data_IF_177587479080
#
_entry.id   IF_177587479080
#
_cell.length_a   1.000
_cell.length_b   1.000
_cell.length_c   1.000
_cell.angle_alpha   90.00
_cell.angle_beta   90.00
_cell.angle_gamma   90.00
#
_symmetry.space_group_name_H-M   'P 1'
#
loop_
_entity.id
_entity.type
_entity.pdbx_description
1 polymer ?
#
# COMPACT_ATOMS: atom_id res chain seq x y z
N UNK A 1 -0.74 20.64 19.46
CA UNK A 1 0.47 19.97 18.64
C UNK A 1 -0.44 19.16 17.40
N UNK A 2 -0.02 19.26 16.08
CA UNK A 2 -0.38 18.07 15.11
C UNK A 2 1.18 18.05 14.70
N UNK A 3 0.57 16.61 14.07
CA UNK A 3 1.60 15.74 13.32
C UNK A 3 1.17 15.74 12.05
N UNK A 4 1.97 15.68 11.21
CA UNK A 4 1.15 15.93 9.56
C UNK A 4 2.39 15.58 9.13
N UNK A 5 1.96 14.99 7.35
CA UNK A 5 2.99 15.12 6.38
C UNK A 5 3.67 16.24 5.48
N UNK A 6 4.93 15.87 5.73
CA UNK A 6 5.44 17.53 5.54
C UNK A 6 6.25 17.56 4.22
N UNK A 7 6.63 15.78 3.91
CA UNK A 7 7.14 15.44 2.39
C UNK A 7 6.38 14.05 2.15
N UNK A 8 6.46 14.15 0.45
CA UNK A 8 6.34 12.78 -0.26
C UNK A 8 7.06 12.80 -1.34
N UNK A 9 7.19 11.41 -1.64
CA UNK A 9 7.83 10.40 -2.89
C UNK A 9 7.56 9.13 -3.09
N UNK A 10 7.41 9.05 -4.21
CA UNK A 10 7.22 7.61 -5.07
C UNK A 10 7.85 7.36 -5.88
N UNK A 11 8.59 5.86 -6.02
CA UNK A 11 8.77 5.51 -7.09
C UNK A 11 7.85 4.57 -7.70
N UNK A 12 7.80 5.14 -9.00
CA UNK A 12 6.51 4.25 -10.07
C UNK A 12 7.69 3.66 -10.98
N UNK A 13 7.54 2.12 -10.97
CA UNK A 13 8.88 1.46 -12.21
C UNK A 13 8.10 1.74 -13.86
N UNK A 14 9.33 2.19 -14.32
CA UNK A 14 9.11 2.30 -15.89
C UNK A 14 8.76 1.07 -16.80
N UNK A 15 9.25 -0.23 -16.23
CA UNK A 15 8.61 -1.13 -17.07
C UNK A 15 6.99 -1.65 -16.50
N UNK A 16 6.17 -1.21 -17.88
CA UNK A 16 4.86 -1.21 -18.12
C UNK A 16 4.91 -3.19 -18.33
N UNK A 17 3.94 -3.77 -17.78
CA UNK A 17 3.22 -5.07 -17.91
C UNK A 17 2.03 -5.18 -17.88
N UNK A 18 1.63 -4.96 -19.38
CA UNK A 18 -0.16 -4.89 -19.94
C UNK A 18 -0.83 -6.38 -19.42
N UNK A 19 -2.19 -6.59 -19.43
CA UNK A 19 -2.66 -7.76 -19.64
C UNK A 19 -2.66 -8.69 -20.73
N UNK A 20 -2.49 -8.02 -21.91
CA UNK A 20 -2.17 -9.01 -23.11
C UNK A 20 -0.60 -9.85 -23.24
N UNK A 21 0.33 -9.35 -21.68
CA UNK A 21 1.65 -10.34 -21.91
C UNK A 21 1.37 -10.94 -20.90
N UNK A 22 -0.41 -11.59 -20.56
CA UNK A 22 -0.65 -13.17 -19.49
C UNK A 22 -1.12 -13.76 -20.78
N UNK A 23 -1.01 -13.87 -21.88
CA UNK A 23 -2.11 -14.92 -22.66
C UNK A 23 -1.40 -15.54 -23.06
N UNK A 24 0.15 -15.84 -23.23
CA UNK A 24 0.85 -16.99 -23.14
C UNK A 24 1.09 -17.76 -21.81
N UNK A 25 0.60 -17.13 -20.63
CA UNK A 25 1.01 -18.25 -19.08
C UNK A 25 -0.01 -19.03 -19.33
N UNK A 26 0.24 -20.14 -18.62
CA UNK A 26 -0.34 -21.70 -18.15
C UNK A 26 -1.08 -21.39 -16.91
N UNK A 27 -2.01 -20.66 -16.69
CA UNK A 27 -3.45 -20.47 -15.66
C UNK A 27 -3.60 -21.73 -15.53
N UNK A 28 -3.35 -22.14 -13.99
CA UNK A 28 -4.29 -23.32 -13.23
C UNK A 28 -5.08 -22.81 -12.16
N UNK A 29 -5.94 -23.62 -11.96
CA UNK A 29 -6.73 -24.10 -10.64
C UNK A 29 -5.57 -24.30 -9.64
N UNK A 30 -6.17 -23.48 -8.11
CA UNK A 30 -5.53 -24.28 -7.09
C UNK A 30 -5.29 -25.72 -6.77
N UNK A 31 -6.20 -26.66 -7.42
CA UNK A 31 -5.75 -27.98 -7.25
C UNK A 31 -4.99 -28.05 -8.51
N UNK A 32 -4.01 -27.97 -9.23
CA UNK A 32 -2.99 -28.00 -10.35
C UNK A 32 -3.93 -28.08 -11.44
N UNK A 33 -5.60 -28.19 -11.76
CA UNK A 33 -6.20 -28.31 -13.16
C UNK A 33 -6.57 -27.19 -13.62
N UNK A 34 -6.24 -27.43 -15.18
CA UNK A 34 -6.50 -26.58 -16.48
C UNK A 34 -7.81 -25.40 -16.25
N UNK A 35 -7.53 -24.34 -16.24
CA UNK A 35 -9.12 -23.23 -16.47
C UNK A 35 -9.56 -24.38 -17.46
N UNK A 36 -11.18 -24.44 -17.17
CA UNK A 36 -12.01 -23.87 -18.84
C UNK A 36 -12.32 -23.11 -19.16
N UNK A 37 -11.45 -22.01 -19.27
CA UNK A 37 -11.30 -21.02 -20.52
C UNK A 37 -10.55 -20.51 -20.53
N UNK A 38 -10.13 -20.55 -22.14
CA UNK A 38 -8.77 -19.52 -22.65
C UNK A 38 -8.45 -18.32 -21.92
N UNK A 39 -7.01 -18.04 -22.21
CA UNK A 39 -6.31 -16.72 -21.12
C UNK A 39 -7.05 -15.07 -21.92
N UNK A 40 -7.21 -14.88 -22.86
CA UNK A 40 -8.24 -13.65 -23.57
C UNK A 40 -9.18 -13.71 -22.22
N UNK A 41 -9.97 -14.75 -22.28
CA UNK A 41 -11.66 -14.79 -21.46
C UNK A 41 -11.07 -14.63 -20.26
N UNK A 42 -10.28 -15.44 -19.35
CA UNK A 42 -9.26 -15.00 -17.98
C UNK A 42 -9.44 -13.71 -18.22
N UNK A 43 -8.67 -13.05 -18.57
CA UNK A 43 -7.99 -11.84 -18.57
C UNK A 43 -8.84 -10.95 -19.21
N UNK A 44 -9.85 -11.31 -19.64
CA UNK A 44 -11.24 -9.94 -19.88
C UNK A 44 -11.99 -9.98 -18.69
N UNK A 45 -12.67 -11.08 -18.31
CA UNK A 45 -12.75 -11.41 -16.53
C UNK A 45 -12.07 -10.60 -15.56
N UNK A 46 -11.38 -10.95 -15.14
CA UNK A 46 -10.01 -10.08 -14.32
C UNK A 46 -9.69 -8.88 -14.34
N UNK A 47 -9.50 -8.35 -15.90
CA UNK A 47 -9.79 -6.71 -15.77
C UNK A 47 -11.06 -6.10 -15.73
N UNK A 48 -12.47 -6.74 -16.25
CA UNK A 48 -13.85 -6.53 -15.60
C UNK A 48 -14.04 -6.01 -14.05
N UNK A 49 -13.27 -7.21 -13.33
CA UNK A 49 -13.72 -7.23 -11.72
C UNK A 49 -12.94 -6.47 -11.01
N UNK A 50 -11.59 -6.04 -11.56
CA UNK A 50 -10.01 -5.68 -10.78
C UNK A 50 -9.95 -4.49 -10.99
N UNK A 51 -10.56 -3.87 -12.39
CA UNK A 51 -10.06 -2.77 -13.39
C UNK A 51 -8.67 -2.64 -13.64
N UNK A 52 -8.05 -3.31 -13.57
CA UNK A 52 -6.34 -3.73 -14.01
C UNK A 52 -6.36 -3.77 -15.63
N UNK A 53 -5.80 -2.95 -16.17
CA UNK A 53 -5.17 -2.91 -17.69
C UNK A 53 -3.40 -2.90 -17.69
N UNK A 54 -3.28 -2.69 -16.73
CA UNK A 54 -1.46 -2.60 -16.36
C UNK A 54 -0.80 -2.68 -14.95
N UNK A 55 0.13 -3.21 -14.97
CA UNK A 55 1.12 -2.88 -13.58
C UNK A 55 2.41 -2.39 -14.36
N UNK A 56 3.17 -2.53 -12.96
CA UNK A 56 4.52 -1.89 -13.12
C UNK A 56 5.27 -3.00 -12.40
N UNK A 57 6.87 -2.92 -13.03
CA UNK A 57 7.42 -4.07 -12.54
C UNK A 57 8.37 -3.37 -12.53
N UNK A 58 9.91 -3.52 -11.51
CA UNK A 58 10.73 -2.82 -10.84
C UNK A 58 12.15 -3.59 -12.37
N UNK A 59 12.54 -2.41 -12.36
CA UNK A 59 13.86 -2.95 -13.51
C UNK A 59 14.65 -4.61 -12.49
N UNK A 60 15.24 -4.95 -13.47
CA UNK A 60 16.28 -6.47 -12.69
C UNK A 60 17.05 -6.03 -11.74
N UNK A 61 18.08 -5.26 -11.74
CA UNK A 61 18.88 -4.51 -11.07
C UNK A 61 18.58 -3.68 -9.83
N UNK A 62 17.10 -3.56 -9.88
CA UNK A 62 16.82 -2.64 -8.36
C UNK A 62 15.69 -3.63 -7.56
N UNK A 63 16.38 -3.96 -6.16
CA UNK A 63 15.59 -4.39 -5.12
C UNK A 63 14.74 -3.64 -4.65
N UNK A 64 13.47 -4.08 -3.33
CA UNK A 64 13.18 -3.44 -2.71
C UNK A 64 13.45 -1.78 -2.13
N UNK A 65 14.55 -2.41 -1.57
CA UNK A 65 15.31 -1.52 -0.25
C UNK A 65 15.81 -0.04 -1.46
N UNK A 66 15.86 -0.87 -2.58
CA UNK A 66 16.57 0.65 -3.91
C UNK A 66 15.31 1.07 -3.99
N UNK A 67 14.36 0.63 -4.68
CA UNK A 67 13.14 1.39 -5.37
C UNK A 67 12.31 2.41 -3.70
N UNK A 68 12.62 2.40 -2.46
CA UNK A 68 12.63 2.82 -1.43
C UNK A 68 13.29 3.68 -1.34
N UNK A 69 14.59 3.39 -1.66
CA UNK A 69 15.63 4.45 -1.57
C UNK A 69 15.29 5.40 -2.17
N UNK A 70 15.02 5.42 -3.46
CA UNK A 70 14.29 6.52 -4.53
C UNK A 70 13.61 7.57 -3.74
N UNK A 71 12.32 6.82 -3.83
CA UNK A 71 11.23 6.89 -3.00
C UNK A 71 11.76 8.08 -2.00
N UNK A 72 12.55 7.51 -0.60
CA UNK A 72 12.77 8.13 0.24
C UNK A 72 13.97 9.71 0.01
N UNK A 73 14.50 9.57 -1.06
CA UNK A 73 15.45 10.93 -1.38
C UNK A 73 14.69 12.25 -2.07
N UNK A 74 13.17 11.24 -2.52
CA UNK A 74 12.59 12.57 -2.89
C UNK A 74 11.31 13.04 -1.95
N UNK A 75 11.17 12.25 -0.99
CA UNK A 75 10.07 12.18 0.04
C UNK A 75 11.21 13.51 1.18
N UNK A 76 12.43 13.19 1.40
CA UNK A 76 13.17 14.37 1.82
C UNK A 76 13.60 15.45 1.46
N UNK A 77 13.50 15.70 0.27
CA UNK A 77 13.81 16.51 -0.95
C UNK A 77 12.76 17.23 -0.73
N UNK A 78 11.47 16.88 -0.86
CA UNK A 78 10.31 17.95 -1.00
C UNK A 78 9.79 18.47 0.04
N UNK A 79 9.74 17.83 1.65
CA UNK A 79 10.17 18.15 2.73
C UNK A 79 11.03 19.30 2.78
N UNK A 80 12.39 19.27 2.44
CA UNK A 80 12.72 20.19 2.47
C UNK A 80 13.67 20.12 3.63
N UNK A 81 14.35 19.24 4.32
CA UNK A 81 15.04 18.82 5.20
C UNK A 81 16.26 18.05 5.98
N UNK A 82 17.24 18.33 6.10
CA UNK A 82 18.22 17.75 7.03
C UNK A 82 18.46 15.87 7.00
N UNK A 83 18.85 15.45 6.57
CA UNK A 83 18.40 14.45 6.48
C UNK A 83 18.80 13.57 7.99
N UNK A 84 20.07 14.33 8.47
CA UNK A 84 20.84 14.00 9.50
C UNK A 84 20.10 14.17 10.58
N UNK A 85 18.63 14.76 10.37
CA UNK A 85 17.95 15.43 11.87
C UNK A 85 17.00 14.47 11.94
N UNK A 86 16.73 12.98 11.01
CA UNK A 86 15.77 12.09 10.84
C UNK A 86 16.07 11.31 12.45
N UNK A 87 15.36 10.87 13.20
CA UNK A 87 15.34 10.03 14.55
C UNK A 87 14.88 8.74 14.01
N UNK A 88 13.97 8.80 13.39
CA UNK A 88 13.64 6.91 12.91
C UNK A 88 13.46 6.90 11.33
N UNK A 89 13.57 5.43 10.75
CA UNK A 89 13.17 5.28 9.45
C UNK A 89 12.51 3.85 9.90
N UNK A 90 11.12 3.87 9.62
CA UNK A 90 10.32 3.09 9.43
C UNK A 90 10.14 2.30 8.23
N UNK A 91 10.14 0.98 8.16
CA UNK A 91 9.96 0.83 6.50
C UNK A 91 9.05 -0.68 6.84
N UNK A 92 8.21 -0.49 5.91
CA UNK A 92 6.93 -1.40 6.06
C UNK A 92 6.72 -1.89 4.54
N UNK A 93 7.21 -3.46 4.80
CA UNK A 93 7.18 -4.22 3.55
C UNK A 93 6.84 -5.65 4.24
N UNK A 94 6.26 -6.94 2.73
CA UNK A 94 6.15 -7.91 3.29
C UNK A 94 7.18 -9.40 3.09
N UNK A 95 7.95 -8.76 1.99
CA UNK A 95 8.78 -9.74 1.47
C UNK A 95 10.21 -9.44 1.34
N UNK A 96 10.76 -8.19 1.74
CA UNK A 96 12.32 -8.07 1.70
C UNK A 96 12.30 -8.12 0.98
N UNK A 97 13.80 -7.68 0.51
CA UNK A 97 14.61 -7.83 -0.77
C UNK A 97 14.56 -9.18 -1.42
N UNK A 98 14.44 -9.20 -2.82
CA UNK A 98 14.26 -10.67 -3.70
C UNK A 98 14.83 -10.07 -4.94
N UNK A 99 15.99 -10.69 -5.34
CA UNK A 99 16.66 -11.22 -6.59
C UNK A 99 16.37 -11.39 -7.72
N UNK A 100 16.07 -10.31 -9.12
CA UNK A 100 15.60 -11.15 -10.32
C UNK A 100 15.74 -12.33 -10.07
N UNK A 101 14.47 -12.94 -10.57
CA UNK A 101 15.11 -14.83 -10.74
C UNK A 101 15.49 -15.67 -9.80
N UNK A 102 15.53 -15.37 -8.64
CA UNK A 102 15.48 -15.62 -7.10
C UNK A 102 13.99 -16.06 -6.41
N UNK A 103 14.31 -16.84 -5.29
CA UNK A 103 12.75 -16.86 -4.58
C UNK A 103 13.52 -17.01 -3.23
N UNK A 104 14.19 -16.60 -3.07
CA UNK A 104 14.55 -16.39 -1.30
C UNK A 104 14.70 -14.57 -0.97
N UNK A 105 14.01 -14.59 0.24
CA UNK A 105 13.90 -12.92 0.77
C UNK A 105 15.30 -12.88 1.46
N UNK A 106 15.92 -11.48 1.55
CA UNK A 106 16.88 -11.15 2.32
C UNK A 106 16.57 -9.76 3.03
N UNK A 107 16.22 -10.27 4.30
CA UNK A 107 16.19 -8.94 5.42
C UNK A 107 17.08 -8.75 6.64
N UNK A 108 18.69 -9.76 5.84
CA UNK A 108 19.81 -9.43 6.85
C UNK A 108 21.07 -9.06 6.27
N UNK A 109 20.74 -7.15 6.78
CA UNK A 109 20.46 -6.43 7.66
C UNK A 109 19.23 -5.85 7.39
N UNK A 110 17.97 -5.51 8.16
CA UNK A 110 16.61 -4.69 7.63
C UNK A 110 16.97 -3.68 6.48
N UNK A 111 15.27 -3.58 5.62
CA UNK A 111 15.75 -3.02 4.76
C UNK A 111 15.86 -1.61 5.27
N UNK A 112 15.25 -1.37 5.72
CA UNK A 112 15.11 0.48 6.90
C UNK A 112 16.86 0.58 6.93
N UNK A 113 17.78 -0.09 6.96
CA UNK A 113 18.98 -0.05 7.56
C UNK A 113 19.45 -0.11 6.03
N UNK A 114 19.67 -0.89 5.09
CA UNK A 114 20.05 -0.57 3.75
C UNK A 114 19.50 0.81 3.65
N UNK A 115 18.47 1.11 3.37
CA UNK A 115 17.74 2.73 2.86
C UNK A 115 18.66 3.86 3.99
N UNK A 116 19.00 3.50 5.02
CA UNK A 116 19.70 4.19 5.95
C UNK A 116 21.11 4.73 5.33
N UNK A 117 21.78 3.39 5.17
CA UNK A 117 23.17 3.12 4.41
C UNK A 117 23.06 4.06 3.14
N UNK A 118 22.54 3.79 2.10
CA UNK A 118 22.19 4.60 1.23
C UNK A 118 21.71 6.29 0.49
N UNK A 119 20.96 6.03 1.85
CA UNK A 119 20.95 8.22 2.11
C UNK A 119 22.21 8.44 2.81
N UNK A 120 23.10 7.40 3.32
CA UNK A 120 24.31 7.74 3.79
C UNK A 120 23.86 8.41 4.79
N UNK A 121 23.31 8.44 5.56
CA UNK A 121 22.97 8.89 7.49
C UNK A 121 23.84 8.41 7.94
N UNK A 122 24.95 9.55 8.68
CA UNK A 122 25.87 9.60 10.02
C UNK A 122 25.41 9.24 10.99
N UNK A 123 24.37 10.13 11.60
CA UNK A 123 23.37 9.98 12.53
C UNK A 123 23.48 8.88 13.58
N UNK A 124 23.92 8.27 14.25
CA UNK A 124 23.87 7.05 15.18
C UNK A 124 22.53 6.60 15.51
N UNK A 125 21.96 7.88 16.59
CA UNK A 125 21.00 8.04 16.92
C UNK A 125 19.41 7.50 15.73
N UNK A 126 19.80 7.82 14.57
CA UNK A 126 18.60 7.74 13.73
C UNK A 126 18.28 6.56 13.24
N UNK A 127 17.48 5.67 14.09
CA UNK A 127 16.91 4.20 14.29
C UNK A 127 16.15 3.67 13.21
N UNK A 128 16.65 3.07 12.46
CA UNK A 128 16.11 2.03 11.36
C UNK A 128 15.57 0.82 11.51
N UNK A 129 14.25 -0.02 11.63
CA UNK A 129 13.75 -1.14 11.24
C UNK A 129 12.73 -1.28 10.30
N UNK A 130 12.27 -2.54 10.34
CA UNK A 130 11.36 -2.87 9.27
C UNK A 130 10.08 -3.02 9.83
N UNK A 131 8.96 -2.77 9.22
CA UNK A 131 7.60 -3.27 9.71
C UNK A 131 6.94 -4.69 9.02
N UNK A 132 6.51 -5.62 9.78
CA UNK A 132 5.58 -6.40 8.54
C UNK A 132 4.24 -6.41 9.23
N UNK A 133 3.01 -6.18 8.07
CA UNK A 133 1.88 -5.58 8.89
C UNK A 133 0.71 -5.37 7.75
N UNK A 134 1.46 -6.17 6.37
CA UNK A 134 0.69 -6.34 5.37
C UNK A 134 0.25 -5.02 4.42
N UNK A 135 -0.49 -4.82 3.44
CA UNK A 135 -1.29 -4.22 2.63
C UNK A 135 -1.00 -2.49 3.80
N UNK A 136 -1.53 -2.48 4.69
CA UNK A 136 -1.78 -1.39 5.54
C UNK A 136 -0.52 -0.81 6.23
N UNK A 137 0.65 -2.15 5.85
CA UNK A 137 2.03 -1.42 6.94
C UNK A 137 2.49 0.23 6.57
N UNK A 138 2.19 0.62 5.57
CA UNK A 138 2.29 2.23 5.92
C UNK A 138 1.27 3.51 6.45
N UNK A 139 0.48 3.05 6.38
CA UNK A 139 -0.67 3.84 7.65
C UNK A 139 -0.40 3.18 8.90
N UNK A 140 0.68 2.00 9.64
CA UNK A 140 0.61 1.61 10.69
C UNK A 140 1.92 2.33 11.00
N UNK A 141 2.87 2.42 10.17
CA UNK A 141 4.42 3.03 10.57
C UNK A 141 4.02 5.05 10.79
N UNK A 142 2.54 5.62 9.72
CA UNK A 142 2.27 6.79 10.13
C UNK A 142 2.14 6.87 11.27
N UNK A 143 0.85 6.20 11.91
CA UNK A 143 0.38 5.69 13.18
C UNK A 143 1.77 6.01 14.20
N UNK A 144 2.76 5.09 14.44
CA UNK A 144 3.65 4.62 15.37
C UNK A 144 4.37 5.77 15.06
N UNK A 145 4.66 6.50 14.00
CA UNK A 145 5.79 7.87 13.66
C UNK A 145 5.00 9.04 14.22
N UNK A 146 3.49 8.64 14.65
CA UNK A 146 2.49 9.73 15.19
C UNK A 146 2.51 9.18 16.79
N UNK A 147 2.86 8.49 16.94
CA UNK A 147 2.76 8.17 18.77
C UNK A 147 4.42 8.85 19.32
N UNK A 148 5.23 7.92 18.28
CA UNK A 148 6.78 8.74 19.02
C UNK A 148 7.04 10.11 18.96
N UNK A 149 6.38 10.81 17.65
CA UNK A 149 6.29 12.17 17.89
C UNK A 149 5.53 12.61 19.57
N UNK A 150 4.38 12.31 19.27
CA UNK A 150 3.74 12.80 20.46
C UNK A 150 3.67 12.33 21.60
N UNK A 151 4.94 11.40 22.07
CA UNK A 151 5.36 11.11 23.33
C UNK A 151 7.01 11.73 23.58
N UNK A 152 7.69 12.47 22.75
CA UNK A 152 8.58 13.22 22.56
C UNK A 152 9.84 12.14 22.29
N UNK A 153 9.67 11.14 21.82
CA UNK A 153 10.71 9.69 21.41
C UNK A 153 11.20 10.52 19.77
N UNK A 154 10.69 11.28 19.28
CA UNK A 154 10.96 11.62 18.01
C UNK A 154 10.58 12.78 17.48
N UNK A 155 11.17 13.61 16.61
CA UNK A 155 10.52 15.00 16.01
C UNK A 155 10.31 14.52 14.57
N UNK A 156 11.19 13.87 14.37
CA UNK A 156 10.75 13.74 12.52
C UNK A 156 11.01 11.87 12.11
N UNK A 157 10.22 11.16 11.83
CA UNK A 157 10.08 9.91 10.88
C UNK A 157 10.16 10.23 9.75
N UNK A 158 10.97 8.90 8.83
CA UNK A 158 11.05 9.00 7.31
C UNK A 158 9.91 7.69 7.48
N UNK A 159 8.71 7.52 7.00
CA UNK A 159 8.02 6.67 6.74
C UNK A 159 7.82 6.07 5.66
N UNK A 160 8.35 4.47 5.25
CA UNK A 160 8.22 4.10 3.56
C UNK A 160 6.93 2.40 3.47
N UNK A 161 6.70 2.50 2.63
CA UNK A 161 6.19 1.39 2.03
C UNK A 161 6.79 0.68 0.96
N UNK A 162 7.25 0.13 0.85
CA UNK A 162 7.56 -0.59 -0.98
C UNK A 162 7.89 -2.16 -0.89
N UNK A 163 7.51 -2.64 -2.10
CA UNK A 163 7.81 -3.68 -2.88
C UNK A 163 8.15 -4.49 -3.91
N UNK A 164 8.21 -5.26 -4.16
CA UNK A 164 9.01 -6.05 -5.60
C UNK A 164 7.74 -7.35 -5.91
N UNK A 165 6.41 -7.28 -5.68
CA UNK A 165 5.97 -8.54 -5.21
C UNK A 165 5.95 -9.27 -6.36
N UNK A 166 6.10 -8.72 -7.84
CA UNK A 166 6.80 -9.35 -8.93
C UNK A 166 7.32 -10.58 -9.12
N UNK A 167 7.81 -10.54 -8.31
CA UNK A 167 9.38 -11.75 -7.64
C UNK A 167 8.60 -12.61 -6.82
N UNK A 168 7.53 -12.54 -6.11
CA UNK A 168 6.84 -13.62 -5.55
C UNK A 168 5.57 -14.39 -5.79
N UNK A 169 5.14 -14.18 -7.20
CA UNK A 169 4.25 -14.35 -7.65
C UNK A 169 4.18 -15.40 -8.26
N UNK A 170 2.79 -16.17 -8.38
CA UNK A 170 3.12 -17.50 -8.80
C UNK A 170 2.51 -17.15 -10.11
N UNK A 171 3.63 -17.83 -11.00
CA UNK A 171 3.29 -17.97 -12.62
C UNK A 171 1.98 -18.58 -13.43
N UNK A 172 1.68 -19.57 -12.56
CA UNK A 172 0.36 -20.62 -12.76
C UNK A 172 -0.74 -19.84 -12.11
N UNK A 173 -0.63 -19.03 -11.23
CA UNK A 173 -1.84 -18.24 -10.64
C UNK A 173 -2.43 -16.59 -11.41
N UNK A 174 -3.24 -16.71 -12.04
CA UNK A 174 -4.27 -15.75 -12.37
C UNK A 174 -3.76 -15.09 -11.72
N UNK A 175 -4.20 -14.80 -10.23
CA UNK A 175 -4.19 -13.78 -9.33
C UNK A 175 -2.73 -13.09 -9.15
N UNK A 176 -1.62 -13.65 -9.96
CA UNK A 176 -0.34 -12.84 -9.90
C UNK A 176 -0.92 -11.69 -10.82
N UNK A 177 -1.97 -11.51 -12.24
CA UNK A 177 -1.90 -10.50 -12.73
C UNK A 177 -2.53 -9.06 -11.91
N UNK A 178 -3.02 -9.58 -10.33
CA UNK A 178 -3.18 -8.03 -8.90
C UNK A 178 -1.69 -7.50 -9.63
N UNK A 179 -1.19 -8.30 -8.78
CA UNK A 179 0.46 -7.44 -8.23
C UNK A 179 1.59 -6.85 -8.77
N UNK A 180 1.67 -5.70 -8.59
CA UNK A 180 2.43 -4.78 -8.84
C UNK A 180 4.27 -4.42 -8.15
N UNK A 181 4.79 -3.54 -8.70
CA UNK A 181 5.85 -3.08 -7.73
C UNK A 181 5.80 -1.65 -7.51
N UNK A 182 6.37 -1.17 -6.38
CA UNK A 182 6.58 0.17 -5.79
C UNK A 182 7.00 0.36 -4.39
N UNK A 183 7.41 1.49 -4.59
CA UNK A 183 7.62 2.42 -3.36
C UNK A 183 6.88 4.07 -3.19
N UNK A 184 6.57 4.00 -1.66
CA UNK A 184 5.96 5.60 -1.25
C UNK A 184 6.94 5.57 -0.02
N UNK A 185 7.43 6.93 -0.08
CA UNK A 185 7.84 7.49 1.60
C UNK A 185 7.28 8.80 1.94
N UNK A 186 6.87 9.48 3.46
CA UNK A 186 6.88 10.10 3.73
C UNK A 186 7.54 10.69 4.92
N UNK A 187 7.42 11.77 5.09
CA UNK A 187 8.02 12.74 6.27
C UNK A 187 7.02 13.08 7.29
N UNK A 188 7.54 12.70 8.82
CA UNK A 188 6.10 12.48 9.30
C UNK A 188 6.99 13.80 10.22
N UNK A 189 6.33 14.94 10.87
CA UNK A 189 7.02 15.60 12.31
C UNK A 189 5.88 16.44 12.51
N UNK A 190 6.46 17.26 13.71
CA UNK A 190 5.46 18.43 13.92
C UNK A 190 5.03 19.26 13.28
N UNK A 191 3.56 19.71 12.77
CA UNK A 191 3.11 20.31 11.88
C UNK A 191 2.86 21.72 12.82
N UNK A 192 3.19 22.89 12.94
CA UNK A 192 2.67 24.12 12.87
C UNK A 192 1.31 24.78 12.76
N UNK A 193 1.26 24.26 11.15
CA UNK A 193 -0.51 24.30 10.64
C UNK A 193 -1.79 23.66 11.43
N UNK A 194 -2.89 23.87 11.09
CA UNK A 194 -4.24 23.37 11.38
C UNK A 194 -4.18 21.85 10.75
N UNK A 195 -3.30 21.55 10.06
CA UNK A 195 -3.04 20.59 9.11
C UNK A 195 -2.37 18.99 9.86
N UNK A 196 -2.67 17.79 9.76
CA UNK A 196 -1.97 16.88 10.35
C UNK A 196 -3.49 15.60 10.91
N UNK A 197 -2.84 14.67 11.61
CA UNK A 197 -3.29 13.25 11.57
C UNK A 197 -4.72 13.95 12.95
N UNK A 198 -5.82 13.56 12.28
CA UNK A 198 -7.04 14.37 13.39
C UNK A 198 -7.44 12.95 14.03
N UNK A 199 -7.78 11.77 13.69
CA UNK A 199 -7.96 10.14 14.33
C UNK A 199 -7.20 9.46 13.39
N UNK A 200 -7.20 8.50 14.39
CA UNK A 200 -6.50 7.29 13.63
C UNK A 200 -7.05 5.69 14.82
N UNK A 201 -7.10 4.62 13.68
CA UNK A 201 -7.52 3.00 14.21
C UNK A 201 -6.86 2.12 13.74
N UNK A 202 -6.91 1.32 14.77
CA UNK A 202 -6.01 -0.63 13.98
C UNK A 202 -6.35 -1.13 14.38
N UNK A 203 -6.61 -2.32 13.76
CA UNK A 203 -7.21 -3.46 14.13
C UNK A 203 -6.71 -4.71 13.27
N UNK A 204 -6.48 -6.10 14.13
CA UNK A 204 -5.97 -7.50 13.56
C UNK A 204 -7.14 -8.19 13.79
N UNK A 205 -7.23 -8.92 12.94
CA UNK A 205 -8.55 -10.13 12.59
C UNK A 205 -7.85 -11.48 12.26
N UNK A 206 -7.17 -12.37 13.26
CA UNK A 206 -6.80 -13.82 13.34
C UNK A 206 -7.10 -14.73 13.95
N UNK A 207 -8.68 -14.71 14.59
CA UNK A 207 -9.13 -15.45 14.83
C UNK A 207 -9.35 -16.96 14.13
N UNK A 208 -9.99 -16.46 12.77
CA UNK A 208 -10.35 -17.41 11.62
C UNK A 208 -9.56 -16.86 10.52
N UNK A 209 -9.30 -15.67 10.21
CA UNK A 209 -9.00 -14.53 9.11
C UNK A 209 -7.38 -14.61 8.82
N UNK A 210 -6.71 -15.35 9.65
CA UNK A 210 -5.30 -14.78 10.12
C UNK A 210 -4.89 -15.55 8.51
N UNK A 211 -4.97 -16.74 7.80
CA UNK A 211 -4.81 -16.64 6.49
C UNK A 211 -5.54 -16.94 5.28
N UNK A 212 -6.32 -15.53 5.22
CA UNK A 212 -6.99 -15.71 3.91
C UNK A 212 -5.92 -15.16 2.57
N UNK A 213 -5.18 -13.98 3.45
CA UNK A 213 -3.69 -13.78 2.55
C UNK A 213 -2.02 -15.04 3.61
N UNK A 214 -1.54 -15.69 2.38
CA UNK A 214 -0.38 -16.19 2.46
C UNK A 214 0.57 -16.92 1.87
N UNK A 215 1.60 -17.27 2.37
CA UNK A 215 3.11 -18.00 1.56
C UNK A 215 2.44 -19.53 1.01
N UNK A 216 2.15 -19.72 0.05
CA UNK A 216 1.67 -20.91 -0.27
C UNK A 216 2.58 -21.32 -1.52
N UNK A 217 2.22 -22.57 -1.49
CA UNK A 217 3.19 -23.49 -2.83
C UNK A 217 2.31 -23.09 -4.36
N UNK A 218 3.06 -23.36 -5.48
CA UNK A 218 2.48 -22.89 -6.88
C UNK A 218 1.28 -23.98 -7.33
N UNK A 219 0.30 -23.24 -7.96
CA UNK A 219 -0.53 -24.01 -8.35
C UNK A 219 -0.29 -24.93 -9.74
N UNK A 220 1.52 -25.42 -10.01
CA UNK A 220 1.88 -26.79 -10.85
C UNK A 220 2.34 -27.16 -9.84
N UNK A 221 1.86 -28.44 -9.64
CA UNK A 221 1.94 -29.42 -8.59
C UNK A 221 3.69 -30.02 -9.18
N UNK A 222 3.89 -29.76 -10.22
CA UNK A 222 5.61 -30.34 -10.92
C UNK A 222 6.63 -29.20 -10.48
N UNK A 223 5.78 -27.58 -10.07
CA UNK A 223 6.67 -26.88 -9.53
C UNK A 223 8.02 -27.15 -8.60
N UNK A 224 8.48 -26.36 -8.24
CA UNK A 224 9.65 -26.68 -6.90
C UNK A 224 9.03 -26.74 -5.56
N UNK A 225 9.39 -26.50 -4.54
CA UNK A 225 8.81 -26.15 -3.73
C UNK A 225 8.50 -24.69 -2.86
N UNK A 226 9.03 -23.85 -3.92
CA UNK A 226 8.75 -22.75 -4.12
C UNK A 226 7.62 -22.02 -3.29
N UNK A 227 7.53 -20.98 -2.37
CA UNK A 227 6.20 -20.34 -1.92
C UNK A 227 5.72 -19.32 -2.68
N UNK A 228 4.88 -18.58 -2.87
CA UNK A 228 4.23 -17.98 -3.61
C UNK A 228 3.45 -16.43 -2.87
N UNK A 229 3.14 -15.97 -3.21
CA UNK A 229 2.02 -14.83 -2.68
C UNK A 229 0.73 -15.49 -3.00
N UNK A 230 -0.23 -15.90 -2.01
CA UNK A 230 -1.25 -16.92 -2.54
C UNK A 230 -2.79 -16.18 -1.71
N UNK A 231 -3.95 -16.04 -1.96
CA UNK A 231 -5.05 -15.35 -1.15
C UNK A 231 -6.14 -15.82 -1.69
N UNK A 232 -7.17 -16.13 -0.47
CA UNK A 232 -8.86 -16.53 -0.58
C UNK A 232 -9.89 -15.17 -0.92
N UNK A 233 -9.35 -14.88 -2.20
CA UNK A 233 -9.73 -13.71 -2.95
C UNK A 233 -11.23 -13.75 -2.69
N UNK A 234 -12.50 -14.56 -2.60
CA UNK A 234 -13.82 -14.46 -1.82
C UNK A 234 -13.56 -14.38 -0.81
N UNK A 235 -13.27 -14.78 0.49
CA UNK A 235 -12.94 -14.35 1.75
C UNK A 235 -12.43 -12.75 1.86
N UNK A 236 -11.76 -12.77 1.50
CA UNK A 236 -10.93 -11.30 1.39
C UNK A 236 -11.40 -10.29 0.88
N UNK A 237 -12.73 -10.54 -0.38
CA UNK A 237 -13.55 -9.63 -0.49
C UNK A 237 -14.78 -9.29 0.39
N UNK A 238 -15.54 -10.38 1.19
CA UNK A 238 -16.59 -10.56 1.77
C UNK A 238 -16.05 -10.06 3.05
N UNK A 239 -14.64 -9.77 3.80
CA UNK A 239 -14.17 -9.41 4.92
C UNK A 239 -14.07 -7.83 4.92
N UNK A 240 -13.14 -7.59 3.93
CA UNK A 240 -12.91 -6.55 3.48
C UNK A 240 -14.23 -5.21 3.33
N UNK A 241 -15.38 -5.84 2.44
CA UNK A 241 -16.41 -4.94 2.22
C UNK A 241 -17.32 -5.05 3.44
N UNK A 242 -17.25 -5.86 4.69
CA UNK A 242 -17.73 -6.28 5.80
C UNK A 242 -17.24 -4.84 7.24
N UNK A 243 -15.59 -4.86 7.03
CA UNK A 243 -15.20 -4.52 8.10
C UNK A 243 -14.54 -3.09 8.32
N UNK A 244 -13.62 -3.23 6.52
CA UNK A 244 -13.50 -1.68 6.58
C UNK A 244 -14.41 -0.22 6.49
N UNK A 245 -15.45 -0.48 6.24
CA UNK A 245 -16.56 0.39 6.33
C UNK A 245 -16.51 1.13 7.90
N UNK A 246 -16.81 -0.04 8.54
CA UNK A 246 -17.21 0.02 10.15
C UNK A 246 -15.51 0.80 10.73
N UNK A 247 -14.51 0.40 10.33
CA UNK A 247 -13.68 0.82 10.89
C UNK A 247 -13.17 2.63 10.56
N UNK A 248 -13.53 2.82 8.88
CA UNK A 248 -13.56 4.32 8.54
C UNK A 248 -14.23 5.34 9.31
N UNK A 249 -15.93 4.37 9.47
CA UNK A 249 -16.80 5.00 10.44
C UNK A 249 -16.49 5.55 11.68
N UNK A 250 -15.59 4.44 12.15
CA UNK A 250 -15.44 4.94 13.82
C UNK A 250 -14.19 5.84 13.94
N UNK A 251 -13.45 5.68 12.85
CA UNK A 251 -12.13 6.43 12.81
C UNK A 251 -12.71 7.83 12.68
N UNK A 252 -13.67 8.57 11.73
CA UNK A 252 -14.15 9.66 11.16
C UNK A 252 -15.37 9.86 12.09
N UNK A 253 -15.95 9.29 12.91
CA UNK A 253 -16.77 9.58 14.26
C UNK A 253 -15.87 10.31 15.12
N UNK A 254 -14.39 9.41 15.56
CA UNK A 254 -13.55 9.61 16.97
C UNK A 254 -12.47 11.24 16.51
N UNK A 255 -12.74 11.53 15.33
CA UNK A 255 -12.34 12.69 14.57
C UNK A 255 -13.12 13.67 14.95
N UNK A 256 -14.52 13.96 15.05
CA UNK A 256 -15.46 14.65 15.15
C UNK A 256 -15.96 15.56 14.27
N UNK A 257 -15.04 15.10 12.37
CA UNK A 257 -15.23 15.57 11.24
C UNK A 257 -16.71 14.80 11.00
N UNK A 258 -17.29 15.71 10.21
CA UNK A 258 -18.45 15.83 9.33
C UNK A 258 -18.29 15.07 8.11
N UNK A 259 -18.95 13.97 7.78
CA UNK A 259 -19.15 13.05 6.34
C UNK A 259 -18.66 14.12 5.32
N UNK A 260 -19.50 15.26 5.68
CA UNK A 260 -19.56 15.98 4.26
C UNK A 260 -18.25 16.79 4.04
N UNK A 261 -18.08 16.86 4.91
CA UNK A 261 -16.05 17.18 5.29
C UNK A 261 -15.11 16.85 4.21
N UNK A 262 -15.21 15.63 4.40
CA UNK A 262 -14.54 14.70 3.86
C UNK A 262 -14.30 14.54 1.89
N UNK A 263 -13.23 15.35 1.81
CA UNK A 263 -13.07 15.62 0.42
C UNK A 263 -12.51 14.11 -0.39
N UNK A 264 -11.71 13.55 0.02
CA UNK A 264 -11.23 12.02 -0.46
C UNK A 264 -11.28 11.03 0.08
N UNK A 265 -11.32 10.14 -0.49
CA UNK A 265 -10.48 8.55 0.49
C UNK A 265 -10.21 8.02 -0.45
N UNK A 266 -8.36 7.90 0.13
CA UNK A 266 -7.11 7.58 -0.32
C UNK A 266 -7.50 6.31 0.29
N UNK A 267 -7.80 5.07 -0.49
CA UNK A 267 -8.15 3.64 -0.01
C UNK A 267 -7.15 2.99 -0.96
N UNK A 268 -6.51 1.69 -0.13
CA UNK A 268 -5.54 0.61 -0.76
C UNK A 268 -6.80 0.03 -1.50
N UNK A 269 -5.62 -0.49 -3.15
CA UNK A 269 -5.90 -0.58 -4.18
C UNK A 269 -5.86 -1.58 -4.76
N UNK A 270 -6.73 -2.70 -4.17
CA UNK A 270 -6.69 -3.88 -4.32
C UNK A 270 -7.38 -4.72 -5.48
N UNK A 271 -8.76 -4.27 -5.87
CA UNK A 271 -9.72 -4.31 -6.34
C UNK A 271 -11.02 -3.07 -6.96
N UNK A 272 -10.73 -2.94 -7.98
CA UNK A 272 -11.99 -1.72 -7.93
C UNK A 272 -13.22 -1.51 -7.45
N UNK A 273 -13.44 -2.74 -7.85
CA UNK A 273 -15.01 -3.27 -7.57
C UNK A 273 -15.23 -3.23 -6.02
N UNK A 274 -14.16 -3.76 -4.96
CA UNK A 274 -14.16 -4.12 -3.78
C UNK A 274 -14.12 -2.44 -3.12
N UNK A 275 -13.15 -1.94 -3.47
CA UNK A 275 -12.88 -0.14 -3.24
C UNK A 275 -14.07 0.21 -3.65
N UNK A 276 -15.23 0.41 -4.65
CA UNK A 276 -16.02 1.07 -4.71
C UNK A 276 -17.39 0.44 -3.34
N UNK A 277 -17.23 -0.46 -3.46
CA UNK A 277 -18.60 -1.56 -2.68
C UNK A 277 -18.01 -1.20 -1.32
N UNK A 278 -16.76 -0.96 -0.47
CA UNK A 278 -16.39 -0.59 0.85
C UNK A 278 -16.64 1.08 0.92
N UNK A 279 -16.41 1.86 0.17
CA UNK A 279 -16.60 3.23 0.25
C UNK A 279 -18.09 3.57 -0.11
N UNK A 280 -18.91 2.75 -1.05
CA UNK A 280 -20.80 3.13 -1.11
C UNK A 280 -20.95 2.11 0.62
N UNK A 281 -20.62 1.18 1.29
CA UNK A 281 -20.92 1.29 2.20
C UNK A 281 -20.89 1.97 3.59
N UNK A 282 -19.69 2.47 3.51
CA UNK A 282 -19.49 3.32 4.79
C UNK A 282 -20.04 4.94 4.29
N UNK A 283 -20.50 5.24 3.05
CA UNK A 283 -21.45 6.71 2.92
C UNK A 283 -22.47 6.02 3.39
N UNK A 284 -23.41 4.69 2.74
CA UNK A 284 -24.23 4.12 2.94
C UNK A 284 -24.59 4.15 4.67
N UNK A 285 -24.03 3.85 5.73
CA UNK A 285 -23.65 3.78 7.36
C UNK A 285 -24.15 4.83 7.91
N UNK A 286 -23.78 6.43 7.27
CA UNK A 286 -24.50 7.72 7.42
C UNK A 286 -25.95 7.98 7.16
N UNK A 287 -26.35 7.21 5.90
CA UNK A 287 -27.38 6.81 5.29
C UNK A 287 -27.80 8.13 4.00
N UNK A 288 -26.39 8.43 3.64
CA UNK A 288 -25.87 8.95 1.85
C UNK A 288 -25.22 8.31 0.87
N UNK A 289 -25.51 8.49 -0.01
CA UNK A 289 -25.01 7.89 -1.68
C UNK A 289 -23.62 8.62 -1.52
N UNK A 290 -22.72 7.60 -1.93
CA UNK A 290 -21.60 7.84 -2.63
C UNK A 290 -21.13 8.82 -3.42
N UNK A 291 -20.66 10.13 -2.92
CA UNK A 291 -20.46 10.99 -3.83
C UNK A 291 -19.37 10.46 -5.09
N UNK A 292 -19.66 11.25 -6.49
CA UNK A 292 -18.70 10.84 -7.81
C UNK A 292 -17.21 11.74 -7.31
N UNK A 293 -16.64 11.03 -7.38
CA UNK A 293 -15.16 11.49 -7.92
C UNK A 293 -14.47 11.31 -5.97
N UNK A 294 -15.04 11.13 -5.15
CA UNK A 294 -14.95 10.75 -3.92
C UNK A 294 -13.25 10.26 -3.66
N UNK A 295 -13.21 8.88 -4.30
CA UNK A 295 -12.25 8.15 -4.45
C UNK A 295 -11.19 8.12 -6.02
N UNK A 296 -10.24 8.55 -5.69
CA UNK A 296 -9.04 8.64 -6.87
C UNK A 296 -8.49 7.20 -7.20
N UNK A 297 -8.62 6.98 -8.34
CA UNK A 297 -8.37 5.33 -9.02
C UNK A 297 -6.65 5.43 -9.58
N UNK A 298 -6.14 5.04 -9.28
CA UNK A 298 -4.57 4.38 -9.98
C UNK A 298 -4.51 3.23 -10.31
N UNK A 299 -5.34 2.23 -10.07
CA UNK A 299 -5.38 0.71 -9.92
C UNK A 299 -5.04 0.33 -11.39
N UNK A 300 -5.74 1.15 -12.39
CA UNK A 300 -5.70 0.39 -13.47
C UNK A 300 -4.65 0.58 -14.69
N UNK A 301 -3.80 1.28 -14.02
CA UNK A 301 -2.22 1.33 -14.64
C UNK A 301 -1.51 1.22 -13.75
N UNK A 302 -1.22 1.33 -12.49
CA UNK A 302 -0.21 1.22 -11.65
C UNK A 302 -0.58 -0.25 -10.77
N UNK A 303 -1.54 -1.04 -10.83
CA UNK A 303 -1.75 -2.71 -10.45
C UNK A 303 -1.66 -2.27 -9.04
N UNK A 304 -1.60 -3.09 -7.99
CA UNK A 304 -1.37 -3.65 -6.85
C UNK A 304 -0.27 -3.33 -6.02
N UNK A 305 0.58 -3.11 -5.72
CA UNK A 305 2.00 -2.68 -5.39
C UNK A 305 1.76 -2.59 -3.74
N UNK A 306 0.73 -3.15 -3.43
CA UNK A 306 0.85 -3.25 -1.41
C UNK A 306 0.90 -2.37 -0.69
N UNK A 307 1.67 -1.92 0.34
CA UNK A 307 1.88 -1.04 1.08
C UNK A 307 2.47 0.15 0.66
N UNK A 308 3.42 -0.26 -0.85
CA UNK A 308 3.02 1.21 -1.48
C UNK A 308 1.92 1.74 -2.46
N UNK A 309 1.15 1.24 -2.05
CA UNK A 309 -0.05 1.99 -3.08
C UNK A 309 -0.33 3.27 -2.26
N UNK A 310 -0.76 3.45 -1.21
CA UNK A 310 -1.22 4.60 -0.63
C UNK A 310 -0.47 5.99 -0.61
N UNK A 311 0.94 5.71 -0.15
CA UNK A 311 1.88 6.51 0.12
C UNK A 311 1.85 6.95 -1.76
N UNK A 312 1.99 6.32 -2.78
CA UNK A 312 2.15 6.70 -3.95
C UNK A 312 1.29 7.55 -4.58
N UNK A 313 -0.04 7.07 -4.19
CA UNK A 313 -1.77 8.02 -4.52
C UNK A 313 -1.40 8.98 -4.23
N UNK A 314 -1.30 9.11 -2.59
CA UNK A 314 -0.97 10.77 -1.91
C UNK A 314 -0.09 11.12 -2.63
N UNK A 315 1.27 10.98 -3.15
CA UNK A 315 2.26 11.68 -3.64
C UNK A 315 1.87 12.21 -5.14
N UNK A 316 1.00 11.41 -5.74
CA UNK A 316 0.65 11.70 -6.82
C UNK A 316 -0.91 12.76 -6.98
N UNK A 317 -1.53 13.12 -5.94
CA UNK A 317 -2.80 13.95 -5.82
C UNK A 317 -2.16 15.02 -5.74
N UNK A 318 -0.86 14.65 -3.95
CA UNK A 318 -0.22 16.32 -3.82
C UNK A 318 0.49 16.98 -4.88
N UNK A 319 1.05 16.32 -5.68
CA UNK A 319 1.81 16.77 -6.80
C UNK A 319 0.95 17.42 -8.21
N UNK A 320 -0.39 16.87 -7.99
CA UNK A 320 -1.06 17.35 -9.25
C UNK A 320 -0.93 16.40 -10.29
N UNK A 321 -0.13 15.31 -10.62
CA UNK A 321 -0.55 14.29 -11.21
C UNK A 321 -1.59 13.50 -11.36
N UNK A 322 -2.76 13.77 -10.71
CA UNK A 322 -4.54 13.33 -10.97
C UNK A 322 -5.32 14.22 -10.95
N UNK A 323 -5.36 15.52 -12.34
CA UNK A 323 -6.10 16.27 -12.60
C UNK A 323 -7.30 16.29 -12.22
N UNK A 324 -8.10 15.55 -12.23
CA UNK A 324 -9.48 15.02 -11.48
C UNK A 324 -10.02 15.13 -10.06
N UNK A 325 -8.37 15.27 -9.17
CA UNK A 325 -8.72 14.75 -8.18
C UNK A 325 -8.09 15.84 -7.37
N UNK A 326 -7.72 17.14 -6.94
CA UNK A 326 -7.29 18.00 -6.62
C UNK A 326 -7.48 18.17 -4.97
N UNK A 327 -6.56 18.56 -4.07
CA UNK A 327 -6.35 18.61 -2.78
C UNK A 327 -5.36 19.90 -2.66
N UNK A 328 -6.56 20.61 -1.95
CA UNK A 328 -5.90 21.94 -1.29
C UNK A 328 -5.40 21.93 0.05
N UNK A 329 -4.72 23.04 0.97
CA UNK A 329 -4.24 22.90 2.24
C UNK A 329 -6.33 23.06 3.13
N UNK A 330 -5.86 22.54 3.97
CA UNK A 330 -7.59 22.69 4.76
C UNK A 330 -8.32 20.89 4.26
N UNK A 331 -8.25 20.78 3.21
CA UNK A 331 -8.93 19.53 3.34
C UNK A 331 -8.72 17.97 3.87
N UNK A 332 -10.27 17.99 4.05
CA UNK A 332 -9.89 16.28 4.74
C UNK A 332 -9.77 15.17 4.04
N UNK A 333 -9.03 14.13 4.31
CA UNK A 333 -9.11 12.95 3.42
C UNK A 333 -8.96 11.76 3.95
N UNK A 334 -9.44 10.35 4.15
CA UNK A 334 -9.18 9.55 4.50
C UNK A 334 -8.48 8.42 4.24
N UNK A 335 -7.31 7.67 4.95
CA UNK A 335 -6.73 6.93 4.60
C UNK A 335 -7.53 5.77 4.96
N UNK A 336 -7.30 4.43 4.34
CA UNK A 336 -7.78 3.23 4.41
C UNK A 336 -7.32 1.99 3.64
N UNK A 337 -6.99 1.27 4.67
CA UNK A 337 -6.53 -0.47 3.87
C UNK A 337 -6.87 -1.61 5.07
N UNK A 338 -6.88 -2.49 3.93
CA UNK A 338 -6.64 -3.83 4.96
C UNK A 338 -5.78 -4.94 4.17
N UNK A 339 -5.04 -5.69 4.56
CA UNK A 339 -3.84 -6.54 4.04
C UNK A 339 -3.68 -7.64 5.22
N UNK A 340 -2.86 -8.30 4.71
CA UNK A 340 -2.45 -10.05 5.36
C UNK A 340 -2.03 -9.63 6.75
N UNK A 341 -2.67 -10.93 7.50
CA UNK A 341 -3.70 -10.76 9.03
C UNK A 341 -4.50 -10.49 9.15
N UNK A 342 -5.32 -9.75 8.12
CA UNK A 342 -6.78 -9.10 8.46
C UNK A 342 -6.49 -7.85 9.21
N UNK A 343 -5.12 -7.17 9.04
CA UNK A 343 -5.29 -5.56 9.43
C UNK A 343 -5.87 -4.93 8.73
N UNK A 344 -6.49 -3.82 9.43
CA UNK A 344 -7.20 -2.28 9.13
C UNK A 344 -6.62 -1.66 9.71
N UNK A 345 -6.52 -0.49 8.77
CA UNK A 345 -6.14 0.82 9.60
C UNK A 345 -6.77 2.10 8.87
N UNK A 346 -7.48 3.11 9.14
CA UNK A 346 -8.20 4.12 8.91
C UNK A 346 -7.13 5.18 9.67
N UNK A 347 -6.81 6.66 8.86
CA UNK A 347 -6.72 7.28 9.25
C UNK A 347 -7.41 8.54 8.87
N UNK A 348 -8.02 9.49 9.20
CA UNK A 348 -8.79 10.97 8.80
C UNK A 348 -7.44 11.87 9.02
N UNK A 349 -7.21 12.72 8.28
CA UNK A 349 -6.03 13.31 8.22
C UNK A 349 -6.50 14.90 7.40
N UNK A 350 -6.35 16.04 7.40
CA UNK A 350 -6.08 17.29 7.34
C UNK A 350 -5.08 17.60 6.46
N UNK A 351 -4.65 17.78 5.22
CA UNK A 351 -4.23 18.42 3.64
C UNK A 351 -3.67 19.83 4.49
#
# INVERSE_FOLDING_TARGET
>A
MRIGITGTGCYVPSTIVANKDFEEHEFLNADGTPFQYNNPVIIEKFKVITGISERRYAEQNLNTSDIAFIASQKAITDANIDKEKLDYIIFAHNFGDIAQGQSQSDMLPSLASRVKHLLRIKNPKCVAYDMLFGCPGWIEGVIQANAFIKSGMAKKCLVIGAETLSRIVDPYDRDSMIYSDGAGATIIEQNENEGGILAHTSATYTYEEAYFLFYGKSHNPAASETKYIKMHGRKIYEFAVSHVPSAMKSCLDQSGILISEVKKIVIHQANEKMDEAIVKRFYKSYGLPMPKDIMPMSIGKLGNSSVATIPTLLDMLLKGKMPDHQLTKGDVIIFASVGAGMNINAIVYRV
#
